data_IF_623612357654
#
_entry.id   IF_623612357654
#
_cell.length_a   1.000
_cell.length_b   1.000
_cell.length_c   1.000
_cell.angle_alpha   90.00
_cell.angle_beta   90.00
_cell.angle_gamma   90.00
#
_symmetry.space_group_name_H-M   'P 1'
#
loop_
_entity.id
_entity.type
_entity.pdbx_description
1 polymer ?
#
# COMPACT_ATOMS: atom_id res chain seq x y z
N UNK A 1 6.30 -19.83 15.10
CA UNK A 1 4.55 -20.54 15.36
C UNK A 1 4.71 -20.77 13.56
N UNK A 2 4.36 -21.43 12.77
CA UNK A 2 3.86 -22.12 11.99
C UNK A 2 2.68 -21.13 11.44
N UNK A 3 3.06 -20.26 10.46
CA UNK A 3 1.77 -19.67 9.40
C UNK A 3 0.19 -19.69 9.81
N UNK A 4 -0.15 -18.97 10.75
CA UNK A 4 -1.71 -18.93 10.59
C UNK A 4 -2.13 -18.21 9.82
N UNK A 5 -2.51 -17.96 8.17
CA UNK A 5 -3.02 -16.91 7.39
C UNK A 5 -4.17 -16.54 8.19
N UNK A 6 -3.97 -15.16 8.57
CA UNK A 6 -4.68 -14.40 9.45
C UNK A 6 -5.90 -13.79 8.51
N UNK A 7 -5.82 -13.53 7.38
CA UNK A 7 -6.98 -13.51 6.57
C UNK A 7 -8.05 -14.69 6.74
N UNK A 8 -7.35 -15.98 6.17
CA UNK A 8 -8.08 -16.95 6.02
C UNK A 8 -8.73 -17.57 7.52
N UNK A 9 -8.33 -17.06 8.84
CA UNK A 9 -8.64 -17.59 10.43
C UNK A 9 -9.76 -16.59 10.25
N UNK A 10 -9.80 -15.16 9.80
CA UNK A 10 -10.62 -14.20 10.00
C UNK A 10 -11.83 -14.35 9.55
N UNK A 11 -11.56 -15.07 8.31
CA UNK A 11 -12.57 -14.86 6.92
C UNK A 11 -12.99 -16.33 7.21
N UNK A 12 -12.76 -17.61 7.76
CA UNK A 12 -13.48 -18.74 8.35
C UNK A 12 -14.43 -18.32 9.53
N UNK A 13 -13.92 -17.36 10.59
CA UNK A 13 -14.60 -17.10 11.70
C UNK A 13 -15.60 -16.58 11.31
N UNK A 14 -15.88 -15.80 10.55
CA UNK A 14 -16.84 -14.80 10.34
C UNK A 14 -17.57 -15.60 9.49
N UNK A 15 -17.49 -16.83 8.27
CA UNK A 15 -18.42 -17.87 7.91
C UNK A 15 -19.12 -18.59 9.31
N UNK A 16 -18.22 -19.06 9.68
CA UNK A 16 -18.76 -19.68 11.37
C UNK A 16 -19.53 -18.84 12.02
N UNK A 17 -19.60 -17.53 12.50
CA UNK A 17 -20.23 -17.12 12.97
C UNK A 17 -21.59 -16.67 12.18
N UNK A 18 -21.52 -16.62 10.77
CA UNK A 18 -22.76 -15.81 10.21
C UNK A 18 -23.79 -17.44 9.66
N UNK A 19 -22.76 -18.38 9.57
CA UNK A 19 -23.93 -19.69 9.06
C UNK A 19 -24.06 -21.00 10.32
N UNK A 20 -23.31 -20.60 11.22
CA UNK A 20 -23.70 -21.79 11.88
C UNK A 20 -23.89 -21.31 13.85
N UNK A 21 -23.69 -19.92 14.20
CA UNK A 21 -23.83 -19.52 15.33
C UNK A 21 -25.20 -18.55 15.52
N UNK A 22 -25.27 -17.51 14.29
CA UNK A 22 -26.32 -16.69 13.78
C UNK A 22 -27.74 -17.73 13.89
N UNK A 23 -27.59 -18.66 13.43
CA UNK A 23 -29.08 -19.44 12.72
C UNK A 23 -29.60 -19.81 14.29
N UNK A 24 -28.70 -20.06 15.13
CA UNK A 24 -28.58 -20.87 16.50
C UNK A 24 -29.23 -19.87 17.50
N UNK A 25 -29.41 -18.98 17.49
CA UNK A 25 -29.69 -17.55 18.10
C UNK A 25 -31.18 -17.20 17.82
N UNK A 26 -32.09 -18.15 18.40
CA UNK A 26 -33.77 -17.42 17.94
C UNK A 26 -34.56 -16.76 18.37
N UNK A 27 -33.87 -16.99 20.09
CA UNK A 27 -34.27 -16.04 21.01
C UNK A 27 -34.51 -14.65 21.39
N UNK A 28 -32.96 -14.06 21.20
CA UNK A 28 -32.61 -12.66 21.00
C UNK A 28 -32.20 -12.54 19.90
N UNK A 29 -33.23 -11.14 19.43
CA UNK A 29 -32.90 -10.75 18.33
C UNK A 29 -31.64 -9.86 18.21
N UNK A 30 -31.46 -9.30 19.83
CA UNK A 30 -30.11 -8.11 19.65
C UNK A 30 -28.95 -8.73 19.36
N UNK A 31 -28.81 -9.91 20.26
CA UNK A 31 -27.71 -10.92 20.03
C UNK A 31 -27.65 -11.52 18.64
N UNK A 32 -28.47 -11.94 18.06
CA UNK A 32 -28.72 -12.08 16.40
C UNK A 32 -28.01 -11.04 15.95
N UNK A 33 -28.56 -9.54 16.01
CA UNK A 33 -27.87 -8.37 15.17
C UNK A 33 -26.28 -8.20 15.49
N UNK A 34 -26.35 -8.68 16.73
CA UNK A 34 -24.82 -8.28 17.32
C UNK A 34 -23.75 -9.74 16.47
N UNK A 35 -24.18 -10.79 16.53
CA UNK A 35 -23.25 -11.86 15.67
C UNK A 35 -23.45 -12.13 14.09
N UNK A 36 -24.30 -10.73 13.40
CA UNK A 36 -24.62 -10.71 12.51
C UNK A 36 -23.17 -9.13 12.10
N UNK A 37 -23.18 -8.72 12.80
CA UNK A 37 -22.33 -7.15 12.91
C UNK A 37 -20.85 -7.41 12.96
N UNK A 38 -20.62 -9.09 14.22
CA UNK A 38 -19.25 -9.29 14.22
C UNK A 38 -18.71 -10.45 12.99
N UNK A 39 -19.40 -10.94 12.68
CA UNK A 39 -19.34 -11.98 11.05
C UNK A 39 -18.45 -10.77 10.02
N UNK A 40 -19.45 -9.52 10.04
CA UNK A 40 -19.72 -8.54 8.93
C UNK A 40 -17.90 -7.76 9.51
N UNK A 41 -17.68 -7.60 10.58
CA UNK A 41 -16.09 -7.22 11.26
C UNK A 41 -15.08 -8.14 10.67
N UNK A 42 -15.32 -8.98 11.15
CA UNK A 42 -14.60 -10.25 10.71
C UNK A 42 -13.98 -10.47 9.22
N UNK A 43 -14.98 -9.86 8.47
CA UNK A 43 -15.25 -10.56 7.22
C UNK A 43 -14.16 -9.53 6.71
N UNK A 44 -14.50 -8.20 7.14
CA UNK A 44 -13.65 -6.99 7.11
C UNK A 44 -12.46 -6.46 6.77
N UNK A 45 -11.55 -7.07 8.22
CA UNK A 45 -10.80 -7.18 8.88
C UNK A 45 -9.73 -8.37 8.04
N UNK A 46 -10.12 -9.61 7.51
CA UNK A 46 -9.77 -10.46 6.74
C UNK A 46 -9.43 -10.23 5.68
N UNK A 47 -10.44 -8.88 4.67
CA UNK A 47 -10.04 -8.27 3.48
C UNK A 47 -8.84 -7.45 3.62
N UNK A 48 -9.17 -6.40 4.42
CA UNK A 48 -8.08 -5.53 5.15
C UNK A 48 -6.75 -5.94 5.43
N UNK A 49 -6.68 -7.37 5.74
CA UNK A 49 -5.00 -7.68 6.45
C UNK A 49 -4.79 -8.45 5.26
N UNK A 50 -5.18 -9.12 4.12
CA UNK A 50 -5.02 -9.79 2.89
C UNK A 50 -5.32 -8.79 2.02
N UNK A 51 -5.69 -7.84 1.31
CA UNK A 51 -5.66 -6.48 0.60
C UNK A 51 -4.49 -5.83 1.27
N UNK A 52 -4.26 -5.76 2.23
CA UNK A 52 -2.65 -4.56 2.64
C UNK A 52 -1.37 -5.22 1.97
N UNK A 53 -1.30 -6.82 1.95
CA UNK A 53 0.04 -7.30 1.02
C UNK A 53 -0.31 -7.06 -0.22
N UNK A 54 -1.27 -7.44 -0.58
CA UNK A 54 -1.47 -7.26 -2.27
C UNK A 54 -1.22 -5.36 -2.07
N UNK A 55 -1.85 -4.62 -2.00
CA UNK A 55 -1.39 -3.02 -1.98
C UNK A 55 -0.19 -2.88 -1.97
N UNK A 56 0.96 -3.19 -0.96
CA UNK A 56 2.34 -2.83 -0.80
C UNK A 56 2.52 -3.76 -2.01
N UNK A 57 2.69 -4.74 -2.47
CA UNK A 57 3.20 -5.61 -3.74
C UNK A 57 3.25 -4.54 -4.75
N UNK A 58 2.13 -4.07 -5.34
CA UNK A 58 1.62 -2.90 -6.00
C UNK A 58 2.14 -1.66 -5.71
N UNK A 59 2.22 -0.97 -4.51
CA UNK A 59 3.16 0.46 -3.97
C UNK A 59 4.54 -0.18 -4.46
N UNK A 60 5.07 -1.03 -4.26
CA UNK A 60 6.64 -1.59 -4.36
C UNK A 60 7.14 -2.13 -5.58
N UNK A 61 6.00 -2.03 -6.54
CA UNK A 61 6.28 -2.49 -7.98
C UNK A 61 6.04 -0.83 -8.76
N UNK A 62 5.35 -0.11 -8.92
CA UNK A 62 4.78 1.35 -9.13
C UNK A 62 6.06 2.29 -8.45
N UNK A 63 6.53 2.06 -7.36
CA UNK A 63 7.74 2.88 -6.78
C UNK A 63 8.77 2.63 -7.88
N UNK A 64 9.50 1.39 -7.85
CA UNK A 64 10.43 0.94 -8.66
C UNK A 64 10.42 1.43 -10.35
N UNK A 65 8.91 1.51 -10.79
CA UNK A 65 9.15 1.77 -12.10
C UNK A 65 9.03 2.98 -12.51
N UNK A 66 8.63 4.10 -11.06
CA UNK A 66 8.43 5.21 -11.26
C UNK A 66 9.68 5.84 -10.70
N UNK A 67 11.30 5.19 -9.96
CA UNK A 67 12.46 5.67 -9.70
C UNK A 67 13.33 5.12 -10.98
N UNK A 68 12.73 3.92 -12.21
CA UNK A 68 13.25 3.81 -13.82
C UNK A 68 12.93 4.83 -13.97
N UNK A 69 11.77 5.17 -14.33
CA UNK A 69 11.34 6.94 -15.50
C UNK A 69 12.02 7.91 -14.78
N UNK A 70 12.14 8.12 -13.48
CA UNK A 70 13.00 9.40 -12.83
C UNK A 70 14.28 9.13 -13.36
N UNK A 71 14.92 8.10 -13.66
CA UNK A 71 16.40 8.53 -13.90
C UNK A 71 16.23 8.43 -15.47
N UNK A 72 15.65 7.95 -15.92
CA UNK A 72 15.58 7.76 -17.84
C UNK A 72 14.87 9.50 -18.04
N UNK A 73 14.17 9.99 -17.15
CA UNK A 73 13.69 11.82 -17.14
C UNK A 73 15.06 12.52 -17.43
N UNK A 74 15.98 12.44 -15.93
CA UNK A 74 17.32 12.56 -15.50
C UNK A 74 17.86 13.08 -16.92
N UNK A 75 18.23 11.77 -17.78
CA UNK A 75 19.02 11.84 -18.08
C UNK A 75 18.21 11.92 -20.01
N UNK A 76 17.28 12.21 -20.21
CA UNK A 76 16.51 12.74 -21.12
C UNK A 76 16.63 14.32 -21.13
N UNK A 77 16.69 14.79 -19.93
CA UNK A 77 16.58 16.42 -20.17
C UNK A 77 17.98 16.81 -19.77
N UNK A 78 18.70 16.08 -19.71
CA UNK A 78 19.74 16.67 -19.34
C UNK A 78 19.98 17.47 -17.84
N UNK A 79 19.34 17.40 -17.12
CA UNK A 79 18.96 17.94 -15.78
C UNK A 79 19.50 16.94 -14.81
N UNK A 80 20.00 16.38 -14.97
CA UNK A 80 20.76 15.31 -13.20
C UNK A 80 21.50 15.65 -12.62
N UNK A 81 21.26 16.15 -11.61
CA UNK A 81 21.80 16.92 -10.42
C UNK A 81 22.57 15.11 -9.84
N UNK A 82 23.76 15.21 -9.31
CA UNK A 82 24.30 14.37 -8.87
C UNK A 82 24.13 13.52 -7.37
N UNK A 83 23.21 14.56 -6.64
CA UNK A 83 22.41 14.48 -5.47
C UNK A 83 21.11 13.62 -5.68
N UNK A 84 20.24 13.98 -6.65
CA UNK A 84 19.17 13.35 -7.10
C UNK A 84 19.53 12.19 -7.72
N UNK A 85 20.22 11.72 -8.47
CA UNK A 85 20.76 10.28 -8.88
C UNK A 85 21.51 9.32 -7.76
N UNK A 86 22.16 10.10 -6.86
CA UNK A 86 22.47 9.12 -5.74
C UNK A 86 21.25 8.93 -4.63
N UNK A 87 20.31 9.72 -4.42
CA UNK A 87 19.04 9.36 -3.86
C UNK A 87 18.21 8.43 -4.67
N UNK A 88 18.28 8.55 -6.13
CA UNK A 88 17.53 7.49 -6.68
C UNK A 88 18.01 5.86 -5.97
N UNK A 89 19.46 5.88 -6.79
CA UNK A 89 20.43 4.69 -6.15
C UNK A 89 20.11 4.16 -4.84
N UNK A 90 20.23 4.79 -3.81
CA UNK A 90 19.70 4.87 -2.01
C UNK A 90 18.34 4.28 -1.94
N UNK A 91 17.44 4.62 -2.85
CA UNK A 91 16.17 4.52 -2.97
C UNK A 91 16.06 3.18 -3.61
N UNK A 92 16.30 2.97 -4.36
CA UNK A 92 16.79 0.97 -5.16
C UNK A 92 17.46 0.53 -4.07
N UNK A 93 18.23 0.41 -3.38
CA UNK A 93 19.31 -0.69 -2.61
C UNK A 93 18.04 -0.66 -1.28
N UNK A 94 17.35 0.65 -0.40
CA UNK A 94 16.64 0.56 0.36
C UNK A 94 15.62 -0.49 -0.14
N UNK A 95 14.46 -0.32 -1.35
CA UNK A 95 13.59 -1.25 -1.87
C UNK A 95 14.39 -2.58 -2.27
N UNK A 96 15.28 -2.49 -2.35
CA UNK A 96 15.42 -4.35 -3.14
C UNK A 96 15.59 -5.12 -1.53
N UNK A 97 16.07 -3.91 -0.35
CA UNK A 97 16.25 -4.34 1.17
C UNK A 97 15.56 -4.33 2.25
N UNK A 98 14.62 -4.02 1.95
CA UNK A 98 13.21 -3.93 2.43
C UNK A 98 12.36 -5.50 2.61
N UNK A 99 12.45 -5.61 3.36
CA UNK A 99 11.80 -7.15 4.11
C UNK A 99 11.14 -6.66 5.56
N UNK A 100 10.14 -7.37 5.85
CA UNK A 100 9.84 -7.04 7.14
C UNK A 100 7.99 -7.58 6.99
N UNK A 101 7.43 -7.29 8.19
CA UNK A 101 6.17 -7.09 8.45
C UNK A 101 5.42 -6.28 7.51
N UNK A 102 4.13 -6.48 6.78
CA UNK A 102 3.75 -5.11 5.60
C UNK A 102 3.78 -3.94 5.93
N UNK A 103 3.06 -3.62 7.23
CA UNK A 103 3.13 -2.15 7.59
C UNK A 103 4.99 -1.85 7.74
N UNK A 104 5.91 -2.12 8.07
CA UNK A 104 7.05 -2.00 7.92
C UNK A 104 7.51 -1.80 6.79
N UNK A 105 7.09 -2.61 5.93
CA UNK A 105 7.37 -2.42 4.43
C UNK A 105 7.14 -1.50 3.73
N UNK A 106 5.80 -1.15 3.98
CA UNK A 106 4.93 -0.29 3.12
C UNK A 106 5.44 1.58 4.05
N UNK A 107 6.03 1.50 5.07
CA UNK A 107 6.45 2.99 5.88
C UNK A 107 7.86 3.32 5.27
N UNK A 108 8.84 2.15 5.07
CA UNK A 108 9.82 1.97 3.76
C UNK A 108 10.13 2.68 2.74
N UNK A 109 8.66 1.82 1.63
CA UNK A 109 8.37 2.55 0.51
C UNK A 109 8.15 4.01 0.83
N UNK A 110 7.29 4.40 1.76
CA UNK A 110 7.00 5.77 1.83
C UNK A 110 7.99 6.67 2.37
N UNK A 111 8.68 6.73 2.96
CA UNK A 111 9.81 7.07 3.68
C UNK A 111 10.98 7.27 2.23
N UNK A 112 10.98 6.74 1.17
CA UNK A 112 11.89 6.33 0.53
C UNK A 112 11.76 7.01 -0.78
N UNK A 113 10.16 7.08 -1.10
CA UNK A 113 9.72 7.85 -1.98
C UNK A 113 9.88 9.67 -1.87
N UNK A 114 9.73 10.01 -0.51
CA UNK A 114 9.75 11.58 0.05
C UNK A 114 11.17 11.94 0.09
N UNK A 115 11.70 10.98 0.31
CA UNK A 115 13.30 11.14 0.23
C UNK A 115 13.96 11.89 -0.55
N UNK A 116 13.60 10.91 -2.12
CA UNK A 116 13.88 11.25 -3.07
C UNK A 116 13.52 12.72 -3.77
N UNK A 117 11.95 12.86 -3.42
CA UNK A 117 10.95 14.26 -3.67
C UNK A 117 11.65 15.51 -2.53
N UNK A 118 12.27 15.18 -1.75
CA UNK A 118 13.37 16.07 -0.86
C UNK A 118 14.31 16.58 -1.41
N UNK A 119 14.84 15.73 -2.26
CA UNK A 119 16.31 15.50 -2.85
C UNK A 119 15.99 16.25 -3.85
N UNK A 120 14.72 15.88 -5.05
CA UNK A 120 14.50 16.72 -6.13
C UNK A 120 14.24 17.96 -6.00
N UNK A 121 13.41 18.64 -4.90
CA UNK A 121 13.14 19.72 -4.06
C UNK A 121 14.28 20.80 -3.81
N UNK A 122 15.12 20.19 -3.10
CA UNK A 122 16.22 20.75 -2.68
C UNK A 122 17.46 21.47 -4.05
N UNK A 123 17.52 20.14 -4.78
CA UNK A 123 18.50 20.54 -6.30
C UNK A 123 17.87 20.76 -7.62
N UNK A 124 17.01 20.66 -7.37
CA UNK A 124 16.65 21.06 -8.93
C UNK A 124 15.10 22.27 -8.75
N UNK A 125 15.05 23.13 -9.92
CA UNK A 125 14.44 23.94 -9.87
C UNK A 125 13.24 23.67 -11.24
N UNK A 126 12.54 24.90 -11.07
CA UNK A 126 11.53 25.08 -12.19
C UNK A 126 11.13 23.41 -12.76
N UNK A 127 11.08 23.88 -14.31
CA UNK A 127 11.06 22.65 -14.79
C UNK A 127 11.45 21.32 -15.10
N UNK A 128 12.81 21.34 -14.67
CA UNK A 128 13.85 20.11 -14.35
C UNK A 128 12.95 19.35 -12.93
N UNK A 129 12.45 20.04 -11.98
CA UNK A 129 11.82 19.63 -10.43
C UNK A 129 10.30 19.06 -11.23
N UNK A 130 9.50 19.70 -11.66
CA UNK A 130 8.72 19.16 -12.30
C UNK A 130 8.85 17.80 -12.88
N UNK A 131 9.46 17.67 -14.17
CA UNK A 131 9.87 16.53 -14.90
C UNK A 131 10.52 15.27 -13.89
N UNK A 132 10.83 15.83 -13.19
CA UNK A 132 11.61 14.38 -11.79
C UNK A 132 10.80 14.38 -11.01
N UNK A 133 9.75 14.99 -9.86
CA UNK A 133 8.62 15.08 -9.54
C UNK A 133 7.58 13.66 -10.33
N UNK A 134 6.97 13.92 -11.23
CA UNK A 134 6.32 13.49 -11.93
C UNK A 134 6.07 12.17 -12.02
N UNK A 135 6.88 11.19 -12.20
CA UNK A 135 7.08 9.49 -12.07
C UNK A 135 7.07 9.12 -10.07
N UNK A 136 7.09 10.22 -9.39
CA UNK A 136 7.13 9.70 -8.07
C UNK A 136 5.43 10.48 -7.40
N UNK A 137 4.50 11.17 -7.80
CA UNK A 137 3.82 11.53 -7.99
C UNK A 137 2.61 10.40 -8.81
N UNK A 138 2.86 9.58 -9.48
CA UNK A 138 2.04 8.47 -10.14
C UNK A 138 2.20 7.26 -8.94
N UNK A 139 3.38 7.23 -8.35
CA UNK A 139 3.30 6.17 -7.03
C UNK A 139 2.30 6.95 -6.15
N UNK A 140 2.48 7.98 -5.64
CA UNK A 140 1.62 8.46 -4.67
C UNK A 140 0.30 8.57 -5.02
N UNK A 141 -0.47 8.92 -6.43
CA UNK A 141 -1.50 7.94 -6.63
C UNK A 141 -1.98 6.81 -6.71
N UNK A 142 -1.23 5.85 -6.93
CA UNK A 142 -1.49 4.58 -6.81
C UNK A 142 -1.85 4.26 -5.07
N UNK A 143 -1.01 4.71 -4.55
CA UNK A 143 -0.85 4.56 -2.65
C UNK A 143 -2.41 5.00 -2.48
N UNK A 144 -2.46 6.13 -2.96
CA UNK A 144 -4.17 6.38 -2.43
C UNK A 144 -4.91 5.70 -3.15
N UNK A 145 -5.16 5.40 -4.02
CA UNK A 145 -5.88 4.47 -5.13
C UNK A 145 -5.89 2.35 -4.28
N UNK A 146 -4.92 2.65 -3.95
CA UNK A 146 -5.03 1.13 -3.18
C UNK A 146 -5.59 1.31 -2.00
N UNK A 147 -5.08 2.38 -1.04
CA UNK A 147 -5.77 2.68 -0.09
C UNK A 147 -6.82 2.52 0.46
N UNK A 148 -7.74 3.22 -0.81
CA UNK A 148 -9.13 3.33 -0.58
C UNK A 148 -9.62 1.90 -1.25
N UNK A 149 -9.18 1.59 -2.01
CA UNK A 149 -9.73 -0.10 -2.19
C UNK A 149 -9.59 -0.70 -0.91
N UNK A 150 -8.63 -1.09 0.18
CA UNK A 150 -9.04 -1.35 1.37
C UNK A 150 -9.91 -1.03 1.90
N UNK A 151 -10.43 0.39 2.00
CA UNK A 151 -11.98 1.02 2.90
C UNK A 151 -12.86 0.55 2.15
N UNK A 152 -12.86 0.10 1.20
CA UNK A 152 -14.34 -0.46 0.56
C UNK A 152 -14.83 0.13 -0.68
N UNK A 153 -13.79 1.32 -0.75
CA UNK A 153 -14.09 2.69 -1.64
C UNK A 153 -13.89 1.83 -3.24
N UNK A 154 -14.47 0.89 -4.24
CA UNK A 154 -14.34 0.95 -4.93
C UNK A 154 -14.29 2.25 -5.85
N UNK A 155 -13.41 2.45 -6.83
CA UNK A 155 -13.60 3.33 -7.51
C UNK A 155 -14.67 4.09 -8.56
N UNK A 156 -15.72 4.51 -8.24
CA UNK A 156 -17.10 5.12 -9.03
C UNK A 156 -16.44 5.29 -10.56
N UNK A 157 -16.68 4.20 -11.14
CA UNK A 157 -16.31 4.52 -12.49
C UNK A 157 -18.16 4.25 -13.21
#
# INVERSE_FOLDING_TARGET
MPYLDPELILDRFAAFTREEVRPAVTDDEFVHAQVGSMASTLQFLAGDVGGREAAVRVQRRTLRESLTELESALDRHDVGSSAVRTAVDDARSDLETADGPTRDVEETLVAVADDVLTTIDAELDGDAAAVARRPLYDFLRTRVDEQLRLLGREDDE
#
